data_IF_706371533573
#
_entry.id   IF_706371533573
#
_cell.length_a   1.000
_cell.length_b   1.000
_cell.length_c   1.000
_cell.angle_alpha   90.00
_cell.angle_beta   90.00
_cell.angle_gamma   90.00
#
_symmetry.space_group_name_H-M   'P 1'
#
loop_
_entity.id
_entity.type
_entity.pdbx_description
1 polymer ?
#
# COMPACT_ATOMS: atom_id res chain seq x y z
N UNK A 1 -17.44 -8.57 -5.01
CA UNK A 1 -17.53 -6.89 -4.91
C UNK A 1 -18.95 -6.59 -5.54
N UNK A 2 -19.46 -5.15 -4.98
CA UNK A 2 -20.31 -4.66 -5.28
C UNK A 2 -20.18 -3.90 -6.98
N UNK A 3 -18.83 -3.58 -6.74
CA UNK A 3 -19.23 -2.41 -7.86
C UNK A 3 -18.75 -3.43 -9.09
N UNK A 4 -18.06 -4.53 -9.35
CA UNK A 4 -17.31 -5.33 -9.98
C UNK A 4 -16.17 -5.20 -10.92
N UNK A 5 -15.45 -4.03 -10.06
CA UNK A 5 -14.22 -3.80 -10.62
C UNK A 5 -13.20 -4.68 -10.20
N UNK A 6 -11.92 -5.69 -10.50
CA UNK A 6 -11.26 -6.48 -10.35
C UNK A 6 -10.06 -5.75 -9.65
N UNK A 7 -9.89 -6.42 -8.53
CA UNK A 7 -8.65 -5.68 -7.30
C UNK A 7 -7.74 -5.40 -8.63
N UNK A 8 -6.83 -6.43 -9.26
CA UNK A 8 -5.36 -5.53 -9.99
C UNK A 8 -5.46 -4.12 -10.60
N UNK A 9 -6.91 -3.97 -11.45
CA UNK A 9 -7.56 -2.77 -11.72
C UNK A 9 -7.27 -1.58 -10.69
N UNK A 10 -8.00 -1.89 -9.76
CA UNK A 10 -8.27 -1.21 -8.96
C UNK A 10 -6.43 -0.70 -8.04
N UNK A 11 -5.85 -1.72 -8.10
CA UNK A 11 -4.79 -1.51 -7.34
C UNK A 11 -3.36 -0.40 -8.81
N UNK A 12 -3.73 -0.87 -9.81
CA UNK A 12 -3.17 0.00 -11.02
C UNK A 12 -3.49 1.30 -10.84
N UNK A 13 -5.03 1.60 -11.06
CA UNK A 13 -5.70 2.68 -11.26
C UNK A 13 -4.78 3.62 -9.71
N UNK A 14 -4.98 2.97 -8.38
CA UNK A 14 -4.45 4.18 -7.32
C UNK A 14 -2.86 3.65 -7.46
N UNK A 15 -2.02 3.28 -8.33
CA UNK A 15 -0.99 3.32 -8.43
C UNK A 15 -0.30 4.11 -8.99
N UNK A 16 -1.28 4.40 -10.28
CA UNK A 16 -0.56 5.82 -11.22
C UNK A 16 -0.84 6.64 -11.03
N UNK A 17 -2.26 6.79 -10.10
CA UNK A 17 -2.35 8.15 -9.66
C UNK A 17 -1.51 8.74 -8.30
N UNK A 18 -1.28 8.03 -7.52
CA UNK A 18 -0.07 7.71 -6.42
C UNK A 18 1.31 8.11 -7.11
N UNK A 19 1.59 7.09 -8.24
CA UNK A 19 2.83 7.68 -8.92
C UNK A 19 2.88 9.50 -9.54
N UNK A 20 1.98 9.42 -9.90
CA UNK A 20 1.83 11.20 -10.78
C UNK A 20 2.12 12.04 -9.20
N UNK A 21 1.42 11.56 -8.06
CA UNK A 21 1.61 12.49 -6.92
C UNK A 21 2.77 12.78 -6.65
N UNK A 22 2.91 11.36 -6.32
CA UNK A 22 4.52 11.56 -5.40
C UNK A 22 5.60 12.40 -6.17
N UNK A 23 5.49 12.43 -7.92
CA UNK A 23 6.80 12.94 -8.28
C UNK A 23 6.44 14.93 -8.30
N UNK A 24 4.76 15.03 -8.29
CA UNK A 24 4.29 16.30 -7.82
C UNK A 24 5.00 16.69 -6.60
N UNK A 25 5.58 15.83 -5.43
CA UNK A 25 6.01 16.46 -4.31
C UNK A 25 7.61 16.29 -4.25
N UNK A 26 8.38 15.78 -5.24
CA UNK A 26 9.65 15.51 -5.54
C UNK A 26 10.22 14.05 -5.47
N UNK A 27 9.62 13.11 -5.27
CA UNK A 27 9.93 12.03 -5.55
C UNK A 27 10.30 11.09 -6.81
N UNK A 28 11.43 10.66 -6.59
CA UNK A 28 11.72 9.24 -7.72
C UNK A 28 10.97 8.31 -7.48
N UNK A 29 9.82 7.88 -8.29
CA UNK A 29 8.92 6.84 -8.01
C UNK A 29 9.22 5.77 -9.62
N UNK A 30 9.48 4.71 -9.37
CA UNK A 30 9.42 3.32 -10.08
C UNK A 30 7.74 2.36 -9.69
N UNK A 31 7.53 1.96 -10.95
CA UNK A 31 6.31 1.49 -10.80
C UNK A 31 7.18 -0.28 -10.76
N UNK A 32 6.34 -1.00 -10.20
CA UNK A 32 6.69 -2.36 -11.01
C UNK A 32 6.01 -3.40 -11.32
N UNK A 33 4.38 -2.41 -12.45
CA UNK A 33 4.38 -2.76 -13.57
C UNK A 33 3.11 -1.33 -14.12
N UNK A 34 3.24 -1.28 -14.96
CA UNK A 34 2.37 0.06 -15.90
C UNK A 34 1.53 -0.48 -16.36
N UNK A 35 0.57 -1.66 -16.73
CA UNK A 35 -0.45 -2.56 -17.26
C UNK A 35 -0.92 -3.71 -16.55
N UNK A 36 -2.02 -4.11 -17.40
CA UNK A 36 -2.52 -5.15 -16.94
C UNK A 36 -2.20 -6.74 -17.02
N UNK A 37 -1.23 -6.64 -18.14
CA UNK A 37 -0.55 -7.79 -18.88
C UNK A 37 0.29 -8.00 -18.73
N UNK A 38 1.55 -7.27 -17.53
CA UNK A 38 2.51 -7.32 -17.26
C UNK A 38 2.74 -8.71 -15.99
N UNK A 39 3.24 -9.55 -16.17
CA UNK A 39 3.15 -10.98 -15.13
C UNK A 39 4.79 -10.48 -14.41
N UNK A 40 4.51 -10.12 -13.58
CA UNK A 40 5.46 -9.86 -12.79
C UNK A 40 5.75 -10.77 -10.92
N UNK A 41 6.29 -11.34 -10.91
CA UNK A 41 6.79 -12.53 -9.71
C UNK A 41 6.79 -11.23 -8.71
N UNK A 42 6.55 -11.63 -7.27
CA UNK A 42 7.01 -11.07 -6.31
C UNK A 42 8.53 -10.80 -6.01
N UNK A 43 9.21 -11.71 -6.28
CA UNK A 43 10.47 -12.01 -6.22
C UNK A 43 11.26 -10.59 -7.15
N UNK A 44 10.55 -10.39 -8.41
CA UNK A 44 11.51 -9.76 -10.10
C UNK A 44 10.52 -8.39 -8.97
N UNK A 45 9.14 -8.08 -8.38
CA UNK A 45 9.50 -6.77 -8.01
C UNK A 45 10.26 -6.43 -6.56
N UNK A 46 10.98 -7.57 -5.99
CA UNK A 46 11.62 -6.90 -5.00
C UNK A 46 13.28 -6.54 -5.55
N UNK A 47 13.18 -7.32 -6.70
CA UNK A 47 14.71 -7.04 -6.94
C UNK A 47 14.80 -5.90 -7.85
N UNK A 48 13.84 -5.41 -8.43
CA UNK A 48 13.55 -4.02 -9.14
C UNK A 48 13.64 -2.57 -8.24
N UNK A 49 12.95 -2.80 -7.06
CA UNK A 49 13.18 -2.11 -5.98
C UNK A 49 14.68 -1.73 -5.72
N UNK A 50 15.34 -2.96 -5.07
CA UNK A 50 17.07 -3.01 -5.17
C UNK A 50 17.83 -1.79 -6.23
N UNK A 51 17.49 -2.87 -7.50
CA UNK A 51 17.93 -2.31 -8.67
C UNK A 51 18.24 -0.92 -9.14
N UNK A 52 16.84 -0.29 -8.35
CA UNK A 52 16.39 0.88 -8.72
C UNK A 52 16.42 1.69 -7.77
N UNK A 53 17.64 1.69 -6.65
CA UNK A 53 17.84 1.81 -4.82
C UNK A 53 17.33 2.62 -4.27
N UNK A 54 15.40 2.01 -4.43
CA UNK A 54 14.76 2.25 -4.02
C UNK A 54 14.68 2.48 -2.19
N UNK A 55 14.43 3.19 -1.85
CA UNK A 55 14.65 3.78 -0.01
C UNK A 55 13.14 2.95 0.64
N UNK A 56 12.02 2.57 0.02
CA UNK A 56 10.97 2.33 0.15
C UNK A 56 10.42 1.31 -0.98
N UNK A 57 9.48 0.27 -0.36
CA UNK A 57 8.70 -0.46 -1.28
C UNK A 57 7.39 -0.58 -0.64
N UNK A 58 6.26 -0.26 -1.22
CA UNK A 58 5.09 -0.11 -1.10
C UNK A 58 4.50 -0.81 -2.39
N UNK A 59 3.63 -1.51 -1.77
CA UNK A 59 2.66 -2.34 -2.07
C UNK A 59 1.46 -2.01 -1.89
N UNK A 60 0.68 -1.64 -3.08
CA UNK A 60 -0.95 -1.57 -3.27
C UNK A 60 -1.81 -2.87 -3.85
N UNK A 61 -2.36 -2.72 -2.25
CA UNK A 61 -3.47 -3.94 -2.43
C UNK A 61 -5.51 -3.79 -2.25
N UNK A 62 -6.46 -4.53 -1.80
CA UNK A 62 -7.69 -4.31 -1.44
C UNK A 62 -7.72 -5.75 -1.01
N UNK A 63 -7.91 -5.56 0.36
CA UNK A 63 -8.48 -7.25 0.72
C UNK A 63 -9.68 -7.43 0.81
N UNK A 64 -10.17 -8.76 1.14
CA UNK A 64 -11.49 -9.51 1.43
C UNK A 64 -11.38 -10.31 1.95
N UNK A 65 -12.83 -10.68 2.29
CA UNK A 65 -13.39 -11.20 3.55
C UNK A 65 -14.81 -12.13 3.01
N UNK A 66 -14.55 -13.67 4.00
CA UNK A 66 -16.17 -14.21 3.34
C UNK A 66 -17.01 -13.78 4.89
N UNK A 67 -16.68 -12.62 5.30
CA UNK A 67 -17.66 -11.62 6.25
C UNK A 67 -17.94 -10.34 5.52
N UNK A 68 -18.89 -10.30 5.00
CA UNK A 68 -19.09 -9.35 4.55
C UNK A 68 -19.14 -7.78 5.47
N UNK A 69 -19.48 -7.76 6.52
CA UNK A 69 -19.27 -6.80 7.62
C UNK A 69 -17.98 -6.28 7.68
N UNK A 70 -16.76 -6.93 7.42
CA UNK A 70 -15.47 -6.31 7.88
C UNK A 70 -15.10 -5.43 6.72
N UNK A 71 -14.93 -4.48 7.30
CA UNK A 71 -14.39 -2.95 6.72
C UNK A 71 -13.31 -2.61 7.62
N UNK A 72 -12.77 -1.67 6.74
CA UNK A 72 -11.33 -0.71 7.09
C UNK A 72 -9.78 -1.14 6.36
N UNK A 73 -9.65 -0.22 6.60
CA UNK A 73 -7.54 -0.69 5.83
C UNK A 73 -6.75 -0.53 7.01
N UNK A 74 -5.44 -1.42 6.37
CA UNK A 74 -4.39 -1.61 7.19
C UNK A 74 -3.34 -1.51 6.70
N UNK A 75 -2.42 -2.07 7.30
CA UNK A 75 -1.10 -2.01 6.89
C UNK A 75 -0.60 -3.46 7.01
N UNK A 76 0.31 -4.25 6.63
CA UNK A 76 1.12 -5.18 6.59
C UNK A 76 2.77 -5.48 6.55
N UNK A 77 3.11 -5.61 7.54
CA UNK A 77 4.44 -5.40 7.81
C UNK A 77 5.47 -7.26 8.31
N UNK A 78 6.75 -7.67 8.18
CA UNK A 78 6.73 -8.55 8.81
C UNK A 78 7.53 -7.99 10.24
N UNK A 79 7.09 -9.03 10.97
CA UNK A 79 8.04 -8.85 12.65
C UNK A 79 9.37 -9.07 12.40
N UNK A 80 9.72 -9.07 13.77
CA UNK A 80 11.16 -9.09 14.05
C UNK A 80 11.42 -10.70 13.91
N UNK A 81 10.58 -11.36 14.24
CA UNK A 81 10.72 -12.74 14.23
C UNK A 81 10.88 -13.59 12.92
N UNK A 82 11.09 -12.41 11.80
CA UNK A 82 10.55 -13.15 10.29
C UNK A 82 11.85 -13.77 10.19
N UNK A 83 12.10 -14.89 9.39
CA UNK A 83 13.12 -15.41 9.37
C UNK A 83 14.28 -14.96 7.95
N UNK A 84 13.45 -13.95 7.16
CA UNK A 84 13.75 -13.85 5.91
C UNK A 84 14.09 -12.23 6.05
N UNK A 85 13.51 -11.72 6.52
CA UNK A 85 13.62 -10.46 6.68
C UNK A 85 13.41 -9.53 8.06
N UNK A 86 13.63 -10.44 9.27
CA UNK A 86 13.41 -9.68 10.65
C UNK A 86 13.82 -8.07 10.76
N UNK A 87 14.96 -8.17 10.66
CA UNK A 87 16.07 -6.82 10.49
C UNK A 87 15.25 -5.26 10.18
N UNK A 88 14.04 -5.60 8.61
CA UNK A 88 13.12 -4.18 8.41
C UNK A 88 12.01 -3.93 9.12
N UNK A 89 12.35 -5.00 10.16
CA UNK A 89 10.46 -4.84 11.04
C UNK A 89 10.34 -3.21 11.37
N UNK A 90 10.82 -3.17 12.30
CA UNK A 90 11.15 -1.61 13.15
C UNK A 90 11.15 -0.34 11.98
N UNK A 91 11.59 -0.56 10.79
CA UNK A 91 11.50 0.45 9.66
C UNK A 91 9.91 0.37 8.85
N UNK A 92 10.02 -0.97 8.27
CA UNK A 92 8.42 -1.27 7.68
C UNK A 92 7.27 -1.21 8.59
N UNK A 93 7.57 -1.18 10.04
CA UNK A 93 6.45 -0.46 10.83
C UNK A 93 6.39 0.65 10.82
N UNK A 94 7.02 1.59 11.10
CA UNK A 94 6.97 2.91 11.38
C UNK A 94 7.01 3.37 9.52
N UNK A 95 7.00 3.08 8.85
CA UNK A 95 6.34 3.09 7.09
C UNK A 95 4.88 2.86 7.02
N UNK A 96 4.93 1.46 7.45
CA UNK A 96 3.39 1.45 7.40
C UNK A 96 2.35 1.99 8.62
N UNK A 97 2.86 2.32 10.11
CA UNK A 97 2.08 3.42 10.59
C UNK A 97 2.00 4.12 10.13
N UNK A 98 2.86 5.35 9.50
CA UNK A 98 2.95 6.85 9.02
C UNK A 98 1.76 6.66 8.05
N UNK A 99 1.99 5.73 6.99
CA UNK A 99 0.85 5.76 5.85
C UNK A 99 -0.37 5.14 6.39
N UNK A 100 -0.91 4.22 6.99
CA UNK A 100 -1.99 3.87 7.51
C UNK A 100 -2.63 5.05 8.28
N UNK A 101 -2.38 5.93 9.35
CA UNK A 101 -2.29 7.10 10.10
C UNK A 101 -3.14 7.77 9.22
N UNK A 102 -2.43 8.92 8.29
CA UNK A 102 -2.80 9.71 7.23
C UNK A 102 -3.97 9.31 6.07
N UNK A 103 -3.82 7.75 5.81
CA UNK A 103 -4.87 7.22 5.20
C UNK A 103 -6.12 7.40 5.28
N UNK A 104 -6.33 7.02 7.00
CA UNK A 104 -7.85 6.89 7.64
C UNK A 104 -7.93 8.20 8.31
N UNK A 105 -7.01 8.86 8.29
CA UNK A 105 -7.34 10.59 8.82
C UNK A 105 -7.96 11.16 7.38
N UNK A 106 -7.68 10.90 6.52
CA UNK A 106 -7.73 11.37 5.26
C UNK A 106 -9.41 11.12 4.42
N UNK A 107 -9.38 9.28 4.57
CA UNK A 107 -10.21 8.80 3.72
C UNK A 107 -11.54 8.85 4.78
N UNK A 108 -11.18 8.84 6.40
CA UNK A 108 -12.22 8.68 7.03
C UNK A 108 -12.60 7.02 7.25
N UNK A 109 -11.64 6.17 7.00
CA UNK A 109 -11.65 4.87 6.89
C UNK A 109 -11.80 4.32 8.33
N UNK A 110 -12.03 3.03 8.82
CA UNK A 110 -11.64 2.54 9.81
C UNK A 110 -10.65 2.10 10.06
N UNK A 111 -9.17 2.76 10.27
CA UNK A 111 -8.35 1.94 10.77
C UNK A 111 -8.53 1.05 11.62
N UNK A 112 -7.42 0.06 10.89
CA UNK A 112 -7.09 -1.28 11.67
C UNK A 112 -5.63 -1.40 12.14
N UNK A 113 -5.01 -0.66 11.97
CA UNK A 113 -3.54 -0.75 12.03
C UNK A 113 -2.61 -1.21 11.44
N UNK A 114 -1.31 -1.51 11.87
CA UNK A 114 -0.44 -2.12 11.61
C UNK A 114 -0.30 -3.50 12.23
N UNK A 115 -0.48 -4.51 11.36
CA UNK A 115 -0.72 -5.65 11.36
C UNK A 115 0.40 -6.88 10.73
N UNK A 116 1.01 -7.85 11.40
CA UNK A 116 2.26 -8.06 11.51
C UNK A 116 2.30 -10.03 10.49
N UNK A 117 2.80 -9.94 9.60
CA UNK A 117 2.87 -11.18 8.87
C UNK A 117 4.25 -11.89 8.30
N UNK A 118 4.33 -13.16 8.12
CA UNK A 118 5.88 -13.10 8.34
C UNK A 118 5.46 -14.51 6.81
N UNK A 119 4.66 -14.95 6.74
CA UNK A 119 4.55 -15.80 5.72
C UNK A 119 3.78 -15.52 4.07
N UNK A 120 4.17 -13.83 4.01
CA UNK A 120 3.56 -13.45 2.92
C UNK A 120 5.28 -12.89 1.96
N UNK A 121 5.06 -13.73 0.86
CA UNK A 121 5.93 -13.76 -0.24
C UNK A 121 6.21 -12.41 -0.67
N UNK A 122 4.89 -11.46 -0.58
CA UNK A 122 5.25 -10.12 -1.75
C UNK A 122 6.34 -9.30 -0.65
N UNK A 123 6.50 -10.17 0.88
CA UNK A 123 7.42 -9.09 2.13
C UNK A 123 8.44 -9.97 2.07
N UNK A 124 8.77 -11.05 2.28
CA UNK A 124 9.82 -11.75 2.18
C UNK A 124 11.27 -11.89 1.22
N UNK A 125 11.03 -11.12 0.10
CA UNK A 125 11.94 -11.28 -0.70
C UNK A 125 12.14 -9.20 -0.52
N UNK A 126 11.97 -8.67 0.11
CA UNK A 126 12.27 -7.34 0.35
C UNK A 126 14.04 -7.15 0.59
N UNK A 127 14.69 -6.05 0.26
CA UNK A 127 15.77 -5.51 0.81
C UNK A 127 15.41 -4.30 1.64
N UNK A 128 14.68 -3.90 1.89
CA UNK A 128 14.54 -2.62 2.07
C UNK A 128 12.89 -2.37 2.59
N UNK A 129 12.74 -1.51 3.77
CA UNK A 129 11.89 -1.19 4.40
C UNK A 129 10.46 -1.66 3.44
N UNK A 130 9.35 -2.10 3.42
CA UNK A 130 8.61 -2.62 2.83
C UNK A 130 7.32 -2.40 3.71
N UNK A 131 5.95 -1.77 3.19
CA UNK A 131 4.62 -2.12 3.86
C UNK A 131 3.40 -2.79 2.70
N UNK A 132 2.88 -3.31 2.66
CA UNK A 132 1.43 -3.81 1.65
C UNK A 132 0.16 -2.75 2.63
N UNK A 133 -0.22 -2.16 1.88
CA UNK A 133 -1.29 -1.24 2.66
C UNK A 133 -2.37 -2.05 1.91
N UNK A 134 -3.44 -2.39 2.72
CA UNK A 134 -5.07 -2.93 2.39
C UNK A 134 -6.05 -1.74 2.21
N UNK A 135 -5.91 -1.05 1.14
CA UNK A 135 -7.09 -0.09 1.33
C UNK A 135 -8.48 0.21 1.80
N UNK A 136 -9.07 -0.94 1.81
CA UNK A 136 -10.47 -1.49 1.90
C UNK A 136 -10.34 -2.65 1.71
N UNK A 137 -11.58 -3.34 2.04
CA UNK A 137 -12.87 -4.68 2.20
C UNK A 137 -13.30 -4.42 0.58
N UNK A 138 -12.96 -5.38 -0.58
CA UNK A 138 -13.85 -5.31 -1.82
C UNK A 138 -14.84 -6.09 -1.46
N UNK A 139 -14.94 -6.87 -0.18
CA UNK A 139 -16.05 -7.92 -0.08
C UNK A 139 -17.10 -6.74 0.66
N UNK A 140 -16.78 -5.93 1.45
CA UNK A 140 -17.44 -4.71 2.26
C UNK A 140 -17.95 -3.90 0.61
N UNK A 141 -19.11 -3.99 0.94
CA UNK A 141 -20.13 -3.02 -0.02
C UNK A 141 -19.85 -1.20 0.06
N UNK A 142 -19.77 -0.84 1.08
CA UNK A 142 -19.24 0.49 1.41
C UNK A 142 -17.53 1.21 1.02
N UNK A 143 -16.57 0.11 1.43
CA UNK A 143 -15.77 0.52 1.30
C UNK A 143 -15.24 -0.13 -0.14
N UNK A 144 -15.90 -1.24 -1.47
CA UNK A 144 -15.54 -1.15 -2.48
C UNK A 144 -16.86 -0.22 -3.25
N UNK A 145 -17.59 0.54 -2.51
CA UNK A 145 -17.68 1.91 -3.29
C UNK A 145 -17.20 2.98 -3.63
N UNK A 146 -16.59 3.36 -2.14
CA UNK A 146 -16.06 3.91 -2.10
C UNK A 146 -14.28 4.14 -2.91
N UNK A 147 -13.69 2.76 -3.14
CA UNK A 147 -12.28 2.86 -3.41
C UNK A 147 -12.19 2.54 -5.04
N UNK A 148 -13.75 2.80 -5.95
CA UNK A 148 -14.30 2.48 -6.84
C UNK A 148 -14.79 4.27 -7.67
N UNK A 149 -15.07 5.00 -6.00
CA UNK A 149 -15.43 6.46 -7.05
C UNK A 149 -13.87 7.34 -6.69
N UNK A 150 -13.75 8.02 -8.28
CA UNK A 150 -12.64 8.78 -8.15
C UNK A 150 -12.22 10.11 -7.85
N UNK A 151 -13.41 10.74 -6.59
CA UNK A 151 -12.95 11.95 -5.74
C UNK A 151 -12.60 11.33 -4.21
N UNK A 152 -13.21 9.76 -4.37
CA UNK A 152 -12.30 9.44 -2.89
C UNK A 152 -10.81 8.66 -3.01
N UNK A 153 -10.89 8.41 -4.55
CA UNK A 153 -9.38 8.00 -4.92
C UNK A 153 -8.74 9.21 -4.89
N UNK A 154 -9.11 9.91 -4.78
CA UNK A 154 -8.44 11.47 -4.49
C UNK A 154 -8.01 11.88 -3.39
N UNK A 155 -8.71 11.45 -2.24
CA UNK A 155 -8.46 11.32 -0.85
C UNK A 155 -7.21 9.92 -0.60
N UNK A 156 -7.78 8.57 -1.10
CA UNK A 156 -6.93 7.83 -1.13
C UNK A 156 -5.28 8.00 -1.07
N UNK A 157 -5.05 8.72 -2.29
CA UNK A 157 -3.69 8.75 -2.67
C UNK A 157 -3.03 10.03 -1.98
N UNK A 158 -3.71 10.76 -1.70
CA UNK A 158 -3.38 11.81 -0.48
C UNK A 158 -3.37 11.74 0.85
N UNK A 159 -3.93 10.70 1.15
CA UNK A 159 -3.37 9.71 2.52
C UNK A 159 -2.10 8.96 2.48
N UNK A 160 -2.20 8.43 1.41
CA UNK A 160 -0.91 7.46 1.41
C UNK A 160 0.57 8.51 1.31
N UNK A 161 0.46 9.57 0.27
CA UNK A 161 1.14 10.12 0.21
C UNK A 161 1.69 10.82 0.69
N UNK A 162 1.03 11.71 1.80
CA UNK A 162 1.01 12.47 3.10
C UNK A 162 1.78 11.61 4.22
N UNK A 163 1.60 10.28 4.32
CA UNK A 163 2.06 9.27 5.27
C UNK A 163 3.46 8.49 4.52
N UNK A 164 3.60 9.04 3.47
CA UNK A 164 5.13 8.75 2.99
C UNK A 164 6.35 10.02 3.58
N UNK A 165 5.54 11.43 3.30
CA UNK A 165 5.90 12.72 3.55
C UNK A 165 5.97 12.48 5.38
N UNK A 166 4.93 12.20 6.35
CA UNK A 166 5.61 11.71 7.65
C UNK A 166 6.65 11.03 7.35
N UNK A 167 6.84 9.66 6.95
CA UNK A 167 7.73 9.14 7.52
C UNK A 167 9.45 9.63 6.86
N UNK A 168 9.85 10.22 5.71
CA UNK A 168 10.47 10.64 5.30
C UNK A 168 10.55 12.36 6.11
N UNK A 169 10.10 12.74 7.03
CA UNK A 169 9.86 13.37 7.86
C UNK A 169 9.93 14.99 6.85
N UNK A 170 9.30 14.84 5.94
CA UNK A 170 8.86 15.97 4.58
C UNK A 170 7.84 16.82 5.28
N UNK A 171 8.33 18.33 4.64
CA UNK A 171 6.99 19.50 5.64
C UNK A 171 5.82 19.37 4.42
N UNK A 172 4.51 19.34 4.89
CA UNK A 172 3.82 19.54 3.73
C UNK A 172 3.90 21.24 3.56
N UNK A 173 3.90 21.59 2.32
CA UNK A 173 3.69 22.90 1.74
C UNK A 173 1.86 23.31 1.92
#
# INVERSE_FOLDING_TARGET
>A
NTTGKPEYELNLEISRRLYQELQTRGYEVVMTREDNETAISNKERAELAVREKADIFLRIHANSSENPDIQGAMTMVPSEENPYVGELSAESSRLGQCIIDSYCETTGMLNKGVQYYDDMTGINWSQIPVTIIEMGFMSNAEDDTNMADLEYQSLMVQGIADGIDDYFGNVRE
#
